data_IF_215675473312
#
_entry.id   IF_215675473312
#
_cell.length_a   1.000
_cell.length_b   1.000
_cell.length_c   1.000
_cell.angle_alpha   90.00
_cell.angle_beta   90.00
_cell.angle_gamma   90.00
#
_symmetry.space_group_name_H-M   'P 1'
#
loop_
_entity.id
_entity.type
_entity.pdbx_description
1 polymer ?
#
# COMPACT_ATOMS: atom_id res chain seq x y z
N UNK A 1 -12.36 4.50 9.43
CA UNK A 1 -11.43 2.67 9.08
C UNK A 1 -12.08 1.98 8.41
N UNK A 2 -11.12 1.59 7.46
CA UNK A 2 -11.42 0.43 6.41
C UNK A 2 -10.94 -0.97 6.51
N UNK A 3 -11.34 -1.87 6.44
CA UNK A 3 -10.91 -3.38 6.79
C UNK A 3 -10.22 -4.22 5.85
N UNK A 4 -9.35 -4.71 6.34
CA UNK A 4 -8.25 -5.21 5.39
C UNK A 4 -8.42 -5.79 4.14
N UNK A 5 -9.50 -6.39 4.33
CA UNK A 5 -10.19 -7.46 2.73
C UNK A 5 -10.50 -6.54 1.79
N UNK A 6 -10.70 -5.11 2.11
CA UNK A 6 -11.01 -3.84 1.13
C UNK A 6 -9.91 -2.95 0.54
N UNK A 7 -8.42 -3.45 0.97
CA UNK A 7 -7.66 -2.90 0.63
C UNK A 7 -6.72 -3.32 -1.07
N UNK A 8 -6.78 -4.17 -1.47
CA UNK A 8 -6.71 -4.72 -2.64
C UNK A 8 -7.20 -3.77 -3.91
N UNK A 9 -6.55 -3.42 -4.33
CA UNK A 9 -6.30 -1.95 -5.86
C UNK A 9 -6.51 -0.62 -5.15
N UNK A 10 -6.41 -0.49 -3.75
CA UNK A 10 -6.57 0.99 -3.47
C UNK A 10 -4.97 1.37 -3.15
N UNK A 11 -4.74 2.68 -3.22
CA UNK A 11 -3.58 3.44 -2.80
C UNK A 11 -3.27 3.44 -1.27
N UNK A 12 -2.23 2.78 -0.92
CA UNK A 12 -1.81 2.94 0.46
C UNK A 12 -0.48 4.02 0.43
N UNK A 13 -0.81 4.97 1.49
CA UNK A 13 0.33 6.33 1.96
C UNK A 13 1.30 5.21 2.88
N UNK A 14 2.40 4.96 2.79
CA UNK A 14 3.37 5.05 3.92
C UNK A 14 4.71 5.88 3.70
N UNK A 15 5.51 5.54 4.96
CA UNK A 15 6.58 6.18 5.01
C UNK A 15 7.56 5.04 4.85
N UNK A 16 8.79 4.86 3.95
CA UNK A 16 9.78 3.91 3.18
C UNK A 16 10.55 3.66 4.79
N UNK A 17 11.76 3.27 4.39
CA UNK A 17 12.69 3.22 4.98
C UNK A 17 13.59 4.17 5.23
N UNK A 18 13.60 5.03 4.06
CA UNK A 18 14.50 6.46 3.69
C UNK A 18 14.15 7.47 4.53
N UNK A 19 12.61 7.40 4.86
CA UNK A 19 12.07 8.47 5.70
C UNK A 19 11.19 8.95 4.39
N UNK A 20 10.94 9.05 3.63
CA UNK A 20 10.39 9.15 2.00
C UNK A 20 8.69 8.92 1.99
N UNK A 21 7.77 9.71 2.09
CA UNK A 21 6.56 9.10 1.86
C UNK A 21 6.50 8.51 0.41
N UNK A 22 5.99 7.53 0.51
CA UNK A 22 5.07 6.52 -0.67
C UNK A 22 3.85 6.16 -0.46
N UNK A 23 3.30 6.45 -2.42
CA UNK A 23 1.72 6.29 -2.62
C UNK A 23 1.99 5.02 -3.28
N UNK A 24 1.28 3.86 -3.06
CA UNK A 24 1.46 2.60 -3.91
C UNK A 24 0.06 1.88 -4.21
N UNK A 25 -0.35 1.13 -5.20
CA UNK A 25 -1.35 0.22 -5.15
C UNK A 25 -0.81 -0.97 -4.22
N UNK A 26 -2.44 -1.07 -3.63
CA UNK A 26 -2.07 -2.71 -2.71
C UNK A 26 -2.26 -3.55 -3.93
N UNK A 27 -1.87 -4.68 -4.13
CA UNK A 27 -1.88 -5.59 -4.98
C UNK A 27 -1.99 -7.08 -4.44
N UNK A 28 -1.65 -7.49 -3.44
CA UNK A 28 -1.69 -8.47 -2.17
C UNK A 28 -1.49 -7.81 -0.85
N UNK A 29 -2.46 -8.83 -0.10
CA UNK A 29 -2.92 -8.74 1.58
C UNK A 29 -2.39 -10.20 2.01
N UNK A 30 -1.08 -10.59 3.01
CA UNK A 30 -0.89 -11.58 3.57
C UNK A 30 -0.51 -11.42 5.21
N UNK A 31 -1.74 -12.10 5.85
CA UNK A 31 -1.79 -11.59 7.24
C UNK A 31 -1.17 -9.82 7.47
N UNK A 32 -1.35 -8.96 8.14
CA UNK A 32 -0.73 -7.57 8.40
C UNK A 32 0.33 -7.07 7.14
N UNK A 33 0.82 -8.07 6.29
CA UNK A 33 1.73 -7.85 5.51
C UNK A 33 0.80 -7.03 4.15
N UNK A 34 1.23 -6.24 3.62
CA UNK A 34 0.87 -5.51 2.36
C UNK A 34 2.24 -5.60 1.03
N UNK A 35 1.66 -6.47 -0.09
CA UNK A 35 2.25 -6.49 -1.37
C UNK A 35 1.57 -5.01 -2.33
N UNK A 36 2.43 -3.63 -2.49
CA UNK A 36 2.27 -2.54 -2.81
C UNK A 36 3.00 -2.78 -4.34
N UNK A 37 2.95 -1.78 -5.14
CA UNK A 37 3.30 -1.76 -6.18
C UNK A 37 2.99 -0.07 -7.06
N UNK A 38 4.14 0.51 -7.63
CA UNK A 38 3.48 1.18 -8.36
C UNK A 38 4.42 0.93 -10.12
N UNK A 39 3.00 1.41 -11.06
CA UNK A 39 3.50 0.90 -12.32
C UNK A 39 4.15 2.55 -13.13
N UNK A 40 5.52 2.20 -13.24
CA UNK A 40 6.22 2.81 -14.63
C UNK A 40 6.22 2.57 -16.00
N UNK A 41 5.61 3.28 -16.52
CA UNK A 41 6.12 3.35 -18.08
C UNK A 41 7.48 3.61 -18.19
N UNK A 42 8.09 2.82 -18.89
CA UNK A 42 9.78 2.47 -19.47
C UNK A 42 9.45 2.48 -20.93
N UNK A 43 9.70 3.57 -21.89
CA UNK A 43 9.03 3.69 -23.07
C UNK A 43 7.86 3.54 -23.47
N UNK A 44 7.56 3.62 -24.84
CA UNK A 44 6.43 3.67 -25.64
C UNK A 44 5.03 2.68 -25.30
N UNK A 45 5.96 1.35 -25.38
CA UNK A 45 4.58 0.61 -24.99
C UNK A 45 4.80 -0.39 -23.39
N UNK A 46 6.28 -0.62 -23.49
CA UNK A 46 6.62 -1.41 -21.69
C UNK A 46 6.34 -0.77 -20.38
N UNK A 47 5.85 -1.47 -19.46
CA UNK A 47 5.24 -0.86 -18.51
C UNK A 47 6.36 -2.01 -17.07
N UNK A 48 6.96 -1.42 -16.39
CA UNK A 48 7.65 -1.68 -14.86
C UNK A 48 6.91 -1.57 -13.65
N UNK A 49 6.69 -3.01 -12.96
CA UNK A 49 5.98 -2.86 -11.83
C UNK A 49 6.99 -3.05 -10.66
N UNK A 50 7.62 -1.57 -10.02
CA UNK A 50 8.50 -1.86 -9.06
C UNK A 50 7.16 -2.59 -7.86
N UNK A 51 7.23 -3.62 -7.60
CA UNK A 51 6.66 -4.59 -6.38
C UNK A 51 7.49 -4.17 -4.82
N UNK A 52 6.83 -3.84 -4.00
CA UNK A 52 7.68 -4.04 -2.31
C UNK A 52 6.61 -4.59 -1.38
N UNK A 53 7.41 -5.02 -0.21
CA UNK A 53 6.64 -5.51 0.33
C UNK A 53 6.55 -4.46 2.25
N UNK A 54 5.14 -3.95 2.41
CA UNK A 54 5.28 -3.18 3.83
C UNK A 54 4.61 -4.03 4.85
N UNK A 55 5.19 -3.80 6.35
CA UNK A 55 4.60 -4.31 6.65
C UNK A 55 4.15 -2.83 8.11
N UNK A 56 3.09 -3.11 9.16
CA UNK A 56 3.07 -1.93 10.05
C UNK A 56 4.06 -1.83 11.22
N UNK A 57 4.84 -2.65 11.59
CA UNK A 57 5.52 -3.00 12.34
C UNK A 57 6.99 -2.41 11.96
N UNK A 58 7.07 -2.45 10.64
CA UNK A 58 8.36 -1.90 10.00
C UNK A 58 8.49 -0.49 9.47
N UNK A 59 7.07 -0.37 8.63
CA UNK A 59 6.62 0.93 8.22
C UNK A 59 5.92 1.85 8.50
N UNK A 60 5.61 2.90 9.00
CA UNK A 60 4.77 3.94 9.28
C UNK A 60 3.83 4.17 7.84
N UNK A 61 2.71 3.01 8.71
CA UNK A 61 1.49 3.51 7.33
C UNK A 61 0.51 4.68 7.85
N UNK A 62 0.28 5.77 7.09
CA UNK A 62 -0.95 6.51 7.12
C UNK A 62 -2.02 6.06 6.92
N UNK A 63 -2.51 5.36 5.71
CA UNK A 63 -3.85 4.62 5.58
C UNK A 63 -3.67 4.74 4.29
N UNK A 64 -5.32 5.08 3.62
CA UNK A 64 -5.48 4.30 1.90
C UNK A 64 -6.33 5.65 1.44
N UNK A 65 -6.02 5.51 0.53
CA UNK A 65 -7.17 6.84 -0.36
C UNK A 65 -8.69 5.55 -0.59
N UNK A 66 -9.24 6.02 -0.08
CA UNK A 66 -10.88 5.59 -0.45
C UNK A 66 -12.07 6.88 -0.56
N UNK A 67 -12.69 6.42 -1.54
CA UNK A 67 -13.35 7.94 -1.94
C UNK A 67 -12.58 9.66 -1.60
N UNK A 68 -11.59 9.60 -2.40
CA UNK A 68 -10.82 10.62 -2.20
C UNK A 68 -10.44 11.10 -0.70
N UNK A 69 -10.43 10.92 0.18
CA UNK A 69 -10.37 10.78 1.24
C UNK A 69 -9.06 9.83 1.81
N UNK A 70 -8.11 9.82 2.79
CA UNK A 70 -7.33 9.33 3.44
C UNK A 70 -7.91 8.79 4.47
N UNK A 71 -8.19 7.24 4.85
CA UNK A 71 -9.04 6.61 6.05
C UNK A 71 -7.68 5.46 6.60
N UNK A 72 -7.80 5.32 7.93
CA UNK A 72 -6.96 4.31 8.58
C UNK A 72 -7.13 3.11 8.01
N UNK A 73 -6.43 1.97 8.03
CA UNK A 73 -6.28 0.81 8.09
C UNK A 73 -6.80 0.02 9.06
N UNK A 74 -7.57 -0.76 9.78
CA UNK A 74 -8.12 -1.67 10.59
C UNK A 74 -6.86 -2.95 10.59
N UNK A 75 -5.82 -3.00 11.09
CA UNK A 75 -5.21 -3.85 11.60
C UNK A 75 -5.56 -4.54 12.59
N UNK A 76 -6.92 -5.07 13.11
CA UNK A 76 -7.62 -5.75 14.43
C UNK A 76 -8.49 -6.93 13.96
N UNK A 77 -8.05 -7.95 13.07
CA UNK A 77 -8.28 -8.97 12.48
C UNK A 77 -7.13 -10.17 12.01
N UNK A 78 -6.60 -10.38 12.57
CA UNK A 78 -4.97 -11.30 12.86
C UNK A 78 -4.19 -11.38 13.55
N UNK A 79 -4.55 -11.29 15.05
CA UNK A 79 -4.26 -11.91 15.91
C UNK A 79 -4.23 -13.45 16.26
#
# INVERSE_FOLDING_TARGET
MIGKSNLKGKKVEYLDDDGKCRCKTVLQIAGNTLTVANKAKIGTKRCQWSKERIHPDKNKIFGVYYRNKMVEIDWSRGA
#
